data_IF_363695279685
#
_entry.id   IF_363695279685
#
_cell.length_a   1.000
_cell.length_b   1.000
_cell.length_c   1.000
_cell.angle_alpha   90.00
_cell.angle_beta   90.00
_cell.angle_gamma   90.00
#
_symmetry.space_group_name_H-M   'P 1'
#
loop_
_entity.id
_entity.type
_entity.pdbx_description
1 polymer ?
#
# COMPACT_ATOMS: atom_id res chain seq x y z
N UNK A 1 35.75 23.94 24.02
CA UNK A 1 37.17 24.91 24.09
C UNK A 1 37.31 26.14 23.10
N UNK A 2 36.78 26.17 21.76
CA UNK A 2 36.99 27.43 21.15
C UNK A 2 36.26 27.80 20.91
N UNK A 3 34.87 28.57 21.29
CA UNK A 3 33.79 29.89 21.91
C UNK A 3 34.97 30.70 21.89
N UNK A 4 35.75 30.42 22.88
CA UNK A 4 36.26 31.70 23.97
C UNK A 4 37.09 32.12 23.93
N UNK A 5 37.78 32.12 22.48
CA UNK A 5 38.92 33.01 21.50
C UNK A 5 38.01 33.99 20.45
N UNK A 6 36.56 33.96 19.89
CA UNK A 6 36.33 34.55 19.72
C UNK A 6 34.97 36.20 20.21
N UNK A 7 35.28 37.46 19.36
CA UNK A 7 35.03 38.79 20.29
C UNK A 7 33.41 38.17 20.20
N UNK A 8 32.74 38.97 20.97
CA UNK A 8 31.16 38.92 21.01
C UNK A 8 30.17 39.12 19.98
N UNK A 9 30.85 39.58 18.82
CA UNK A 9 29.86 39.57 17.79
C UNK A 9 29.99 38.67 16.71
N UNK A 10 31.04 37.44 16.97
CA UNK A 10 31.36 36.60 15.95
C UNK A 10 30.58 35.46 16.78
N UNK A 11 30.61 35.56 18.43
CA UNK A 11 29.73 34.30 19.06
C UNK A 11 28.01 34.57 18.84
N UNK A 12 27.77 36.02 18.53
CA UNK A 12 26.38 36.52 18.63
C UNK A 12 25.92 35.47 17.10
N UNK A 13 26.78 35.86 16.07
CA UNK A 13 26.77 35.40 14.71
C UNK A 13 26.70 34.08 14.41
N UNK A 14 27.64 33.04 15.36
CA UNK A 14 27.39 31.81 14.81
C UNK A 14 26.46 31.13 15.88
N UNK A 15 26.07 32.00 16.90
CA UNK A 15 24.58 31.45 17.74
C UNK A 15 23.00 31.64 16.31
N UNK A 16 23.21 32.64 15.86
CA UNK A 16 22.46 32.75 14.95
C UNK A 16 22.33 31.89 13.47
N UNK A 17 23.50 31.43 12.96
CA UNK A 17 23.79 30.91 11.79
C UNK A 17 22.98 29.43 12.18
N UNK A 18 23.51 28.55 13.51
CA UNK A 18 23.40 27.49 13.46
C UNK A 18 21.71 27.54 14.16
N UNK A 19 21.65 28.56 15.09
CA UNK A 19 20.06 28.43 15.48
C UNK A 19 19.25 27.88 13.80
N UNK A 20 19.57 28.86 13.17
CA UNK A 20 18.96 29.21 11.41
C UNK A 20 19.01 27.62 10.99
N UNK A 21 19.97 27.17 10.72
CA UNK A 21 20.52 25.83 10.52
C UNK A 21 19.59 24.71 11.07
N UNK A 22 19.45 24.67 12.00
CA UNK A 22 18.55 23.94 13.50
C UNK A 22 17.18 24.33 12.85
N UNK A 23 16.83 25.22 13.04
CA UNK A 23 15.28 25.80 12.51
C UNK A 23 14.96 24.92 11.12
N UNK A 24 15.60 25.31 10.30
CA UNK A 24 15.69 24.92 8.72
C UNK A 24 15.27 23.45 8.77
N UNK A 25 16.33 22.61 9.49
CA UNK A 25 16.20 21.05 9.00
C UNK A 25 15.46 20.50 10.11
N UNK A 26 14.85 21.10 10.73
CA UNK A 26 13.48 20.54 11.61
C UNK A 26 12.42 20.89 11.05
N UNK A 27 12.36 22.11 10.46
CA UNK A 27 11.06 22.07 9.11
C UNK A 27 10.83 21.02 8.31
N UNK A 28 12.30 21.11 7.86
CA UNK A 28 12.31 20.14 6.23
C UNK A 28 11.96 19.10 6.81
N UNK A 29 12.76 18.17 8.12
CA UNK A 29 12.44 16.84 8.80
C UNK A 29 10.72 16.54 8.73
N UNK A 30 10.10 17.41 9.13
CA UNK A 30 8.73 17.74 9.94
C UNK A 30 7.86 17.66 8.20
N UNK A 31 8.31 18.72 7.65
CA UNK A 31 7.41 18.74 6.39
C UNK A 31 7.80 17.07 5.06
N UNK A 32 8.76 16.82 5.73
CA UNK A 32 9.13 15.02 4.96
C UNK A 32 7.98 13.89 5.39
N UNK A 33 8.20 14.25 6.81
CA UNK A 33 7.32 13.22 7.65
C UNK A 33 5.73 13.42 6.80
N UNK A 34 5.49 15.17 6.86
CA UNK A 34 3.85 14.79 6.79
C UNK A 34 3.51 14.62 5.70
N UNK A 35 4.63 14.65 4.17
CA UNK A 35 4.06 14.45 3.24
C UNK A 35 3.82 12.87 2.88
N UNK A 36 5.18 12.36 3.72
CA UNK A 36 5.06 10.76 3.34
C UNK A 36 3.90 9.97 3.99
N UNK A 37 3.84 10.53 5.29
CA UNK A 37 2.41 10.07 5.50
C UNK A 37 1.24 10.28 4.70
N UNK A 38 1.05 11.14 4.42
CA UNK A 38 -0.05 12.08 3.35
C UNK A 38 0.29 11.14 2.19
N UNK A 39 1.20 10.93 1.75
CA UNK A 39 1.39 9.98 0.41
C UNK A 39 0.74 8.43 0.87
N UNK A 40 1.67 7.96 1.81
CA UNK A 40 1.03 6.15 2.67
C UNK A 40 -0.36 6.01 2.69
N UNK A 41 -1.09 7.71 3.12
CA UNK A 41 -2.58 7.38 3.53
C UNK A 41 -3.52 7.47 2.14
N UNK A 42 -2.94 8.07 1.00
CA UNK A 42 -3.84 8.18 0.00
C UNK A 42 -3.51 6.80 -1.08
N UNK A 43 -2.11 6.64 -1.28
CA UNK A 43 -1.69 4.97 -1.45
C UNK A 43 -2.71 3.74 -1.23
N UNK A 44 -2.88 3.79 0.48
CA UNK A 44 -3.94 3.02 1.27
C UNK A 44 -4.91 3.18 0.41
N UNK A 45 -6.23 4.19 0.85
CA UNK A 45 -6.94 4.14 0.20
C UNK A 45 -7.60 3.99 -1.20
N UNK A 46 -6.57 4.56 -2.03
CA UNK A 46 -6.73 3.77 -3.51
C UNK A 46 -6.49 2.40 -3.72
N UNK A 47 -5.79 1.71 -3.02
CA UNK A 47 -5.51 0.23 -3.54
C UNK A 47 -6.96 -0.35 -2.72
N UNK A 48 -7.15 0.08 -1.45
CA UNK A 48 -8.31 -0.14 -0.85
C UNK A 48 -9.63 -0.64 -1.52
N UNK A 49 -9.51 0.77 -2.28
CA UNK A 49 -10.86 1.06 -3.30
C UNK A 49 -11.04 0.20 -4.58
N UNK A 50 -9.64 0.01 -4.98
CA UNK A 50 -9.19 -1.05 -6.43
C UNK A 50 -9.81 -2.00 -5.70
N UNK A 51 -9.27 -3.10 -4.88
CA UNK A 51 -9.72 -4.50 -4.25
C UNK A 51 -11.13 -4.37 -4.37
N UNK A 52 -11.41 -3.25 -3.26
CA UNK A 52 -13.14 -3.63 -3.24
C UNK A 52 -14.11 -2.79 -4.35
N UNK A 53 -13.48 -2.72 -5.38
CA UNK A 53 -14.08 -2.37 -7.20
C UNK A 53 -13.50 -3.82 -7.25
N UNK A 54 -12.14 -4.68 -7.44
CA UNK A 54 -12.59 -6.05 -8.77
C UNK A 54 -12.88 -6.97 -7.39
N UNK A 55 -13.10 -6.86 -6.40
CA UNK A 55 -14.27 -7.56 -5.36
C UNK A 55 -15.24 -7.82 -5.77
N UNK A 56 -15.88 -6.66 -5.82
CA UNK A 56 -17.80 -6.47 -6.18
C UNK A 56 -17.74 -6.79 -7.55
N UNK A 57 -16.82 -6.72 -8.64
CA UNK A 57 -17.05 -6.69 -10.58
C UNK A 57 -16.44 -8.63 -10.25
N UNK A 58 -15.91 -9.43 -9.50
CA UNK A 58 -15.27 -10.51 -9.72
C UNK A 58 -16.65 -11.49 -8.82
N UNK A 59 -17.78 -10.97 -8.32
CA UNK A 59 -18.19 -11.58 -7.20
C UNK A 59 -18.89 -12.55 -8.19
N UNK A 60 -20.35 -12.27 -8.89
CA UNK A 60 -20.41 -13.22 -9.54
C UNK A 60 -19.99 -14.56 -10.47
N UNK A 61 -18.67 -14.23 -10.75
CA UNK A 61 -18.15 -14.96 -11.15
C UNK A 61 -17.26 -16.49 -10.32
N UNK A 62 -17.07 -15.46 -9.30
CA UNK A 62 -16.44 -16.15 -8.27
C UNK A 62 -17.48 -17.18 -7.70
N UNK A 63 -18.83 -16.90 -7.32
CA UNK A 63 -19.66 -17.52 -6.89
C UNK A 63 -20.06 -18.57 -8.19
N UNK A 64 -19.85 -19.03 -9.09
CA UNK A 64 -20.07 -19.69 -10.50
C UNK A 64 -18.82 -20.78 -10.19
N UNK A 65 -17.30 -19.90 -9.86
CA UNK A 65 -16.36 -20.57 -9.76
C UNK A 65 -15.64 -20.63 -10.99
N UNK A 66 -16.28 -19.56 -11.76
CA UNK A 66 -15.81 -19.92 -13.34
C UNK A 66 -14.38 -18.76 -13.23
N UNK A 67 -12.96 -19.37 -13.70
CA UNK A 67 -11.84 -18.67 -13.18
C UNK A 67 -11.79 -18.30 -14.65
N UNK A 68 -12.41 -18.17 -15.50
CA UNK A 68 -12.35 -17.80 -17.22
C UNK A 68 -12.99 -16.66 -17.24
N UNK A 69 -14.12 -16.53 -16.63
CA UNK A 69 -14.99 -15.00 -16.73
C UNK A 69 -14.21 -14.14 -15.88
N UNK A 70 -13.33 -14.92 -14.75
CA UNK A 70 -12.04 -13.72 -13.52
C UNK A 70 -11.10 -13.33 -14.42
N UNK A 71 -10.45 -14.31 -15.21
CA UNK A 71 -9.42 -14.07 -15.96
C UNK A 71 -9.81 -12.58 -17.46
N UNK A 72 -10.63 -12.78 -17.50
CA UNK A 72 -11.00 -11.80 -18.74
C UNK A 72 -11.33 -10.01 -18.09
N UNK A 73 -12.08 -10.38 -16.68
CA UNK A 73 -12.34 -9.11 -16.02
C UNK A 73 -10.97 -8.85 -15.35
N UNK A 74 -10.16 -9.26 -14.52
CA UNK A 74 -8.53 -9.18 -14.27
C UNK A 74 -8.03 -8.86 -15.50
N UNK A 75 -8.22 -8.90 -16.41
CA UNK A 75 -7.04 -8.68 -17.77
C UNK A 75 -7.62 -6.71 -17.86
N UNK A 76 -8.88 -6.87 -17.56
CA UNK A 76 -9.65 -5.18 -18.12
C UNK A 76 -8.66 -4.42 -16.32
N UNK A 77 -8.93 -4.88 -15.27
CA UNK A 77 -8.07 -4.20 -14.68
C UNK A 77 -7.00 -3.97 -14.46
N UNK A 78 -5.95 -4.66 -14.38
CA UNK A 78 -4.80 -5.29 -14.55
C UNK A 78 -3.73 -3.97 -15.65
N UNK A 79 -4.56 -4.04 -16.74
CA UNK A 79 -4.28 -2.79 -18.04
C UNK A 79 -4.15 -1.90 -17.21
N UNK A 80 -4.76 -1.37 -15.86
CA UNK A 80 -4.67 -0.06 -15.99
C UNK A 80 -3.66 -0.04 -13.99
N UNK A 81 -3.61 -0.88 -13.82
CA UNK A 81 -2.52 -0.74 -12.57
C UNK A 81 -1.55 -2.02 -12.48
N UNK A 82 -1.19 -2.25 -13.30
CA UNK A 82 -0.23 -3.35 -13.42
C UNK A 82 1.24 -3.02 -13.10
N UNK A 83 1.57 -1.87 -13.15
CA UNK A 83 2.82 -1.66 -12.21
C UNK A 83 2.69 -2.06 -10.54
N UNK A 84 2.08 -1.73 -9.76
CA UNK A 84 1.86 -1.98 -8.40
C UNK A 84 1.15 -2.85 -8.43
N UNK A 85 0.78 -4.22 -8.69
CA UNK A 85 -0.09 -5.17 -8.56
C UNK A 85 1.05 -6.35 -8.42
N UNK A 86 1.65 -6.87 -7.54
CA UNK A 86 2.39 -7.95 -7.27
C UNK A 86 1.31 -9.15 -7.73
N UNK A 87 0.59 -9.48 -6.77
CA UNK A 87 -0.32 -10.56 -7.37
C UNK A 87 -1.56 -10.37 -6.75
N UNK A 88 -2.48 -10.90 -7.35
CA UNK A 88 -3.89 -11.18 -7.17
C UNK A 88 -4.35 -12.73 -7.18
N UNK A 89 -5.31 -13.18 -6.24
CA UNK A 89 -5.72 -14.30 -6.27
C UNK A 89 -7.23 -14.19 -5.80
N UNK A 90 -8.28 -15.43 -6.56
CA UNK A 90 -9.92 -15.08 -6.36
C UNK A 90 -9.85 -16.72 -5.29
N UNK A 91 -10.63 -16.57 -4.88
CA UNK A 91 -10.94 -18.17 -4.02
C UNK A 91 -12.63 -18.26 -3.94
N UNK A 92 -13.69 -19.31 -4.23
CA UNK A 92 -14.71 -19.44 -3.82
C UNK A 92 -14.78 -19.38 -2.14
N UNK A 93 -16.31 -20.14 -2.12
CA UNK A 93 -17.19 -19.54 -0.21
C UNK A 93 -16.43 -21.07 0.13
N UNK A 94 -15.71 -21.51 -0.35
CA UNK A 94 -14.51 -22.83 0.29
C UNK A 94 -13.15 -22.63 0.80
N UNK A 95 -12.81 -21.46 -0.09
CA UNK A 95 -11.34 -20.87 0.06
C UNK A 95 -10.40 -21.50 -1.12
N UNK A 96 -10.80 -22.12 -1.76
CA UNK A 96 -10.50 -22.89 -2.72
C UNK A 96 -9.68 -21.93 -3.75
N UNK A 97 -8.58 -21.78 -4.17
CA UNK A 97 -8.24 -21.13 -5.25
C UNK A 97 -8.95 -21.39 -6.80
N UNK A 98 -9.49 -20.22 -7.54
CA UNK A 98 -10.09 -20.48 -8.52
C UNK A 98 -9.33 -19.36 -10.13
N UNK A 99 -8.66 -18.62 -9.22
CA UNK A 99 -7.32 -18.07 -10.29
C UNK A 99 -6.73 -17.48 -9.55
N UNK A 100 -5.47 -17.12 -10.63
CA UNK A 100 -3.98 -16.33 -10.01
C UNK A 100 -3.64 -15.58 -10.71
N UNK A 101 -3.25 -14.52 -10.90
CA UNK A 101 -2.45 -13.33 -11.52
C UNK A 101 -0.80 -12.97 -10.99
N UNK A 102 -0.08 -13.33 -11.31
CA UNK A 102 1.64 -12.90 -10.42
C UNK A 102 2.13 -12.49 -11.30
N UNK A 103 2.78 -11.15 -10.67
CA UNK A 103 3.44 -10.24 -11.73
C UNK A 103 4.24 -10.01 -11.00
N UNK A 104 5.21 -10.78 -9.98
CA UNK A 104 6.54 -10.51 -9.34
C UNK A 104 6.81 -11.83 -8.89
N UNK A 105 8.16 -12.50 -8.66
CA UNK A 105 8.34 -13.74 -8.58
C UNK A 105 8.40 -13.68 -7.00
N UNK A 106 8.68 -13.17 -6.07
CA UNK A 106 8.35 -12.85 -4.73
C UNK A 106 6.95 -12.72 -4.53
N UNK A 107 6.07 -13.30 -3.42
CA UNK A 107 4.94 -13.38 -3.93
C UNK A 107 4.94 -13.80 -2.13
N UNK A 108 3.74 -12.86 -1.49
CA UNK A 108 3.11 -13.39 0.20
C UNK A 108 2.43 -14.14 -0.36
N UNK A 109 2.42 -15.41 0.64
CA UNK A 109 1.43 -16.75 0.91
C UNK A 109 0.09 -15.77 1.10
N UNK A 110 -0.77 -16.15 0.29
CA UNK A 110 -2.23 -15.67 0.16
C UNK A 110 -3.42 -16.53 0.62
N UNK A 111 -2.51 -18.17 0.22
CA UNK A 111 -3.40 -19.40 0.24
C UNK A 111 -3.29 -19.68 1.34
N UNK A 112 -2.46 -19.50 2.20
CA UNK A 112 -2.11 -19.96 3.70
C UNK A 112 -3.11 -18.47 4.57
N UNK A 113 -3.06 -17.05 4.30
CA UNK A 113 -3.16 -16.28 4.44
C UNK A 113 -5.03 -16.70 4.62
N UNK A 114 -5.91 -16.70 3.76
CA UNK A 114 -7.22 -16.84 3.44
C UNK A 114 -7.37 -18.02 4.35
N UNK A 115 -7.09 -18.78 4.13
CA UNK A 115 -7.34 -20.03 5.47
C UNK A 115 -7.52 -19.84 6.99
N UNK A 116 -6.54 -18.87 7.27
CA UNK A 116 -6.15 -18.40 8.35
C UNK A 116 -7.57 -17.28 9.20
N UNK A 117 -7.81 -16.75 7.50
CA UNK A 117 -9.15 -15.21 8.18
C UNK A 117 -10.51 -16.22 7.95
N UNK A 118 -10.81 -17.07 6.91
CA UNK A 118 -11.70 -17.63 5.88
C UNK A 118 -12.80 -17.92 6.75
N UNK A 119 -12.70 -17.71 8.15
CA UNK A 119 -14.32 -17.51 8.77
C UNK A 119 -14.53 -15.95 9.10
N UNK A 120 -13.05 -15.28 9.09
CA UNK A 120 -13.68 -13.46 9.38
C UNK A 120 -14.43 -13.42 8.29
N UNK A 121 -13.57 -13.33 6.87
CA UNK A 121 -14.20 -12.96 5.44
C UNK A 121 -15.89 -13.79 5.09
N UNK A 122 -16.06 -14.88 5.61
CA UNK A 122 -17.44 -15.51 5.58
C UNK A 122 -18.39 -14.40 6.59
N UNK A 123 -17.99 -14.03 7.52
CA UNK A 123 -18.45 -12.74 8.65
C UNK A 123 -18.39 -11.44 7.87
N UNK A 124 -18.04 -11.61 6.36
CA UNK A 124 -18.01 -10.03 5.65
C UNK A 124 -16.87 -9.00 6.48
N UNK A 125 -15.92 -9.59 7.31
CA UNK A 125 -14.88 -8.73 7.63
C UNK A 125 -13.60 -8.88 6.61
N UNK A 126 -13.10 -7.91 6.08
CA UNK A 126 -11.61 -7.50 5.87
C UNK A 126 -10.55 -7.70 6.63
N UNK A 127 -9.41 -8.55 6.00
CA UNK A 127 -8.36 -8.13 5.82
C UNK A 127 -6.59 -7.25 5.80
N UNK A 128 -6.31 -6.75 6.53
CA UNK A 128 -5.38 -6.36 5.84
C UNK A 128 -3.90 -6.39 7.06
N UNK A 129 -2.74 -6.64 6.11
CA UNK A 129 -1.73 -6.53 6.78
C UNK A 129 -0.09 -6.25 5.83
N UNK A 130 0.28 -5.48 6.38
CA UNK A 130 1.59 -4.63 6.10
C UNK A 130 2.64 -5.12 6.60
N UNK A 131 3.75 -5.02 4.72
CA UNK A 131 5.18 -5.41 4.81
C UNK A 131 5.68 -4.35 4.19
N UNK A 132 7.16 -4.27 4.72
CA UNK A 132 7.59 -3.24 4.40
C UNK A 132 7.90 -2.57 2.58
N UNK A 133 7.66 -3.91 1.94
CA UNK A 133 7.20 -3.65 0.20
C UNK A 133 6.16 -3.98 -0.21
N UNK A 134 5.36 -4.16 0.54
CA UNK A 134 3.90 -4.89 -0.38
C UNK A 134 2.95 -4.41 1.03
N UNK A 135 1.46 -4.40 0.47
CA UNK A 135 0.41 -4.42 1.44
C UNK A 135 -0.54 -5.74 0.89
N UNK A 136 -0.81 -6.58 2.10
CA UNK A 136 -2.21 -7.40 1.72
C UNK A 136 -3.34 -7.25 2.14
N UNK A 137 -4.15 -7.23 1.14
CA UNK A 137 -5.67 -6.85 1.12
C UNK A 137 -6.61 -8.15 0.68
N UNK A 138 -7.03 -8.51 1.74
CA UNK A 138 -8.21 -10.08 1.73
C UNK A 138 -9.67 -9.36 2.10
N UNK A 139 -10.65 -10.01 0.52
CA UNK A 139 -12.12 -8.86 0.91
C UNK A 139 -12.53 -9.81 0.95
N UNK A 140 -14.13 -9.75 1.32
CA UNK A 140 -15.16 -10.34 1.04
C UNK A 140 -15.83 -9.91 -0.88
N UNK A 141 -15.99 -10.57 -1.77
CA UNK A 141 -16.61 -10.25 -2.69
C UNK A 141 -18.33 -10.66 -2.44
N UNK A 142 -18.66 -9.33 -2.64
CA UNK A 142 -20.44 -9.19 -2.31
C UNK A 142 -20.97 -9.53 -3.74
N UNK A 143 -22.32 -10.39 -3.61
CA UNK A 143 -22.77 -10.18 -5.02
C UNK A 143 -24.34 -9.00 -4.54
N UNK A 144 -25.10 -9.11 -5.28
CA UNK A 144 -26.10 -7.85 -4.96
C UNK A 144 -27.21 -8.80 -4.21
N UNK A 145 -28.10 -7.97 -2.81
CA UNK A 145 -28.01 -8.44 -1.93
C UNK A 145 -27.57 -8.65 -0.57
N UNK A 146 -26.26 -8.16 -0.70
CA UNK A 146 -25.25 -8.37 0.47
C UNK A 146 -24.47 -10.00 0.88
N UNK A 147 -24.99 -10.78 -0.17
CA UNK A 147 -24.54 -12.21 0.07
C UNK A 147 -22.85 -12.10 -0.30
N UNK A 148 -21.91 -13.41 -0.43
CA UNK A 148 -20.60 -13.26 -0.55
C UNK A 148 -20.68 -14.13 -1.41
N UNK A 149 -20.31 -14.07 -2.46
CA UNK A 149 -19.94 -15.13 -3.67
C UNK A 149 -18.59 -15.68 -3.72
N UNK A 150 -17.80 -14.76 -2.69
CA UNK A 150 -16.21 -15.82 -2.60
C UNK A 150 -14.76 -14.64 -1.95
N UNK A 151 -14.08 -14.47 -1.97
CA UNK A 151 -13.04 -13.77 -1.57
C UNK A 151 -11.95 -13.74 -2.69
N UNK A 152 -10.93 -12.54 -2.59
CA UNK A 152 -10.20 -12.13 -3.25
C UNK A 152 -8.99 -11.57 -1.97
N UNK A 153 -7.94 -11.73 -2.63
CA UNK A 153 -6.36 -11.41 -2.10
C UNK A 153 -5.58 -10.63 -3.12
N UNK A 154 -5.08 -9.60 -2.76
CA UNK A 154 -4.36 -8.32 -3.41
C UNK A 154 -3.06 -7.77 -2.94
N UNK A 155 -2.47 -8.34 -3.38
CA UNK A 155 -0.95 -7.91 -2.66
C UNK A 155 -0.53 -6.51 -4.06
N UNK A 156 -0.21 -5.37 -3.29
CA UNK A 156 0.44 -4.10 -4.07
C UNK A 156 1.63 -3.98 -3.34
N UNK A 157 2.53 -3.52 -4.36
CA UNK A 157 3.97 -2.89 -4.03
C UNK A 157 3.92 -1.82 -3.73
N UNK A 158 4.75 -1.05 -2.53
CA UNK A 158 5.10 0.10 -1.80
C UNK A 158 6.31 0.52 -2.79
N UNK A 159 6.01 0.10 -4.13
CA UNK A 159 7.60 1.08 -5.06
C UNK A 159 7.88 2.06 -4.71
N UNK A 160 6.49 3.07 -5.55
CA UNK A 160 5.56 4.01 -5.49
C UNK A 160 6.10 5.29 -4.62
N UNK A 161 5.92 4.66 -3.23
CA UNK A 161 5.95 5.33 -1.72
C UNK A 161 7.67 5.57 -1.21
N UNK A 162 8.25 4.22 -1.97
CA UNK A 162 9.89 4.34 -1.57
C UNK A 162 10.38 5.26 -2.05
N UNK A 163 10.33 5.29 -3.63
CA UNK A 163 10.68 6.41 -4.76
C UNK A 163 10.15 7.66 -4.32
N UNK A 164 9.06 7.95 -4.12
CA UNK A 164 8.34 9.76 -3.44
C UNK A 164 9.55 9.49 -2.34
N UNK A 165 9.66 8.62 -1.04
CA UNK A 165 10.51 9.07 0.15
C UNK A 165 11.87 9.23 -0.75
N UNK A 166 12.40 8.35 -1.44
CA UNK A 166 14.12 9.21 -1.85
C UNK A 166 14.04 10.34 -2.43
N UNK A 167 12.53 10.72 -3.24
CA UNK A 167 12.75 11.89 -3.89
C UNK A 167 12.90 13.08 -2.97
N UNK A 168 11.95 12.95 -1.96
CA UNK A 168 11.76 14.27 -1.05
C UNK A 168 12.82 14.21 -0.36
N UNK A 169 13.90 13.07 0.29
CA UNK A 169 15.06 13.28 0.24
C UNK A 169 16.00 13.95 -0.20
N UNK A 170 16.05 13.64 -1.15
CA UNK A 170 17.06 14.37 -2.40
C UNK A 170 16.57 16.00 -2.38
N UNK A 171 15.29 16.56 -2.73
CA UNK A 171 15.29 17.99 -2.33
C UNK A 171 15.67 18.17 -1.39
N UNK A 172 15.37 17.56 -0.07
CA UNK A 172 15.99 18.19 0.99
C UNK A 172 17.50 18.35 1.27
N UNK A 173 18.09 17.92 0.73
CA UNK A 173 19.51 17.67 0.82
C UNK A 173 20.22 18.88 -0.01
N UNK A 174 19.37 19.41 -0.91
CA UNK A 174 19.80 19.99 -2.33
C UNK A 174 19.21 21.74 -1.45
N UNK A 175 18.04 21.94 -0.33
CA UNK A 175 18.17 23.19 0.57
C UNK A 175 19.73 23.67 1.64
#
# INVERSE_FOLDING_TARGET
MFLRRLTIRNQLVFVIIIGGILSLSTMAYVLIRMHSNFAEHQFMLRHERLSALMASEMAPALHLSDGRIIGKKVKAFVSTVEENLVLLKAYNLEGDEVFEKRNREQTPDLNGKIQKHLRKLKQGEEFREDFPETVVLLKPAFLPGDEIGGFIGVAWSKHELTELRWELIQMALLI
#
